data_IF_785491013123
#
_entry.id   IF_785491013123
#
_cell.length_a   1.000
_cell.length_b   1.000
_cell.length_c   1.000
_cell.angle_alpha   90.00
_cell.angle_beta   90.00
_cell.angle_gamma   90.00
#
_symmetry.space_group_name_H-M   'P 1'
#
loop_
_entity.id
_entity.type
_entity.pdbx_description
1 polymer ?
#
# COMPACT_ATOMS: atom_id res chain seq x y z
N UNK A 1 -4.75 -1.29 -4.00
CA UNK A 1 -5.86 -2.14 -3.80
C UNK A 1 -5.06 -3.98 -3.20
N UNK A 2 -5.24 -4.54 -2.64
CA UNK A 2 -5.26 -5.83 -2.20
C UNK A 2 -5.62 -6.62 -3.04
N UNK A 3 -4.82 -7.79 -3.77
CA UNK A 3 -5.09 -8.81 -4.82
C UNK A 3 -4.26 -10.05 -4.66
N UNK A 4 -5.17 -11.24 -4.60
CA UNK A 4 -4.67 -12.05 -5.14
C UNK A 4 -4.39 -12.80 -6.32
N UNK A 5 -3.03 -13.12 -6.49
CA UNK A 5 -2.48 -13.57 -7.41
C UNK A 5 -2.20 -14.80 -7.68
N UNK A 6 -2.57 -15.76 -8.87
CA UNK A 6 -2.11 -16.74 -8.82
C UNK A 6 -1.10 -16.73 -9.92
N UNK A 7 0.55 -17.71 -9.66
CA UNK A 7 1.51 -17.82 -10.85
C UNK A 7 1.63 -19.02 -10.52
N UNK A 8 2.00 -19.45 -11.67
CA UNK A 8 2.81 -20.85 -11.63
C UNK A 8 4.26 -20.22 -12.95
N UNK A 9 5.11 -21.20 -11.65
CA UNK A 9 6.60 -20.78 -11.97
C UNK A 9 7.75 -22.33 -12.40
N UNK A 10 8.77 -22.20 -12.08
CA UNK A 10 9.86 -23.10 -11.95
C UNK A 10 10.77 -22.97 -10.55
N UNK A 11 10.67 -23.79 -9.56
CA UNK A 11 11.43 -23.51 -8.15
C UNK A 11 12.61 -24.02 -7.84
N UNK A 12 13.36 -23.69 -7.71
CA UNK A 12 14.83 -24.04 -7.61
C UNK A 12 14.72 -24.57 -6.07
N UNK A 13 15.06 -25.78 -5.60
CA UNK A 13 15.27 -26.45 -4.41
C UNK A 13 16.36 -26.99 -3.77
N UNK A 14 17.35 -25.66 -2.96
CA UNK A 14 18.54 -26.52 -2.72
C UNK A 14 18.45 -27.56 -2.00
N UNK A 15 19.78 -28.30 -2.21
CA UNK A 15 19.73 -29.82 -1.40
C UNK A 15 19.89 -29.91 0.12
N UNK A 16 20.23 -28.73 0.34
CA UNK A 16 20.33 -28.35 2.19
C UNK A 16 19.35 -27.89 2.87
N UNK A 17 17.74 -28.42 1.76
CA UNK A 17 16.32 -28.38 2.37
C UNK A 17 15.63 -29.10 1.93
N UNK A 18 16.31 -30.45 1.24
CA UNK A 18 15.78 -31.84 1.28
C UNK A 18 15.23 -32.47 2.61
N UNK A 19 15.56 -32.24 3.74
CA UNK A 19 14.99 -32.69 4.85
C UNK A 19 13.80 -32.35 5.59
N UNK A 20 13.03 -31.16 4.80
CA UNK A 20 11.79 -31.08 5.20
C UNK A 20 10.84 -31.11 3.90
N UNK A 21 9.17 -31.15 4.62
CA UNK A 21 8.52 -31.44 3.46
C UNK A 21 8.37 -30.07 2.51
N UNK A 22 8.08 -30.86 1.01
CA UNK A 22 8.46 -30.34 -0.08
C UNK A 22 7.67 -28.54 0.43
N UNK A 23 6.35 -29.20 0.30
CA UNK A 23 5.72 -27.71 0.56
C UNK A 23 5.96 -26.82 1.58
N UNK A 24 6.63 -27.13 2.63
CA UNK A 24 6.90 -25.85 3.90
C UNK A 24 8.76 -25.36 3.11
N UNK A 25 9.65 -26.08 2.19
CA UNK A 25 11.03 -25.87 1.82
C UNK A 25 10.52 -24.85 0.62
N UNK A 26 9.62 -25.04 -0.72
CA UNK A 26 9.19 -24.59 -1.97
C UNK A 26 8.46 -23.13 -1.17
N UNK A 27 7.46 -23.22 -0.12
CA UNK A 27 7.01 -22.23 0.28
C UNK A 27 7.80 -20.94 1.28
N UNK A 28 8.90 -21.58 1.77
CA UNK A 28 10.13 -20.78 2.27
C UNK A 28 11.00 -20.08 1.01
N UNK A 29 11.21 -20.58 0.31
CA UNK A 29 12.06 -19.93 -1.00
C UNK A 29 10.96 -19.39 -1.52
N UNK A 30 9.96 -19.49 -1.72
CA UNK A 30 9.38 -18.54 -2.36
C UNK A 30 9.11 -17.12 -1.35
N UNK A 31 8.51 -17.42 -0.25
CA UNK A 31 8.74 -16.17 0.59
C UNK A 31 9.80 -15.39 0.31
N UNK A 32 11.42 -16.20 0.72
CA UNK A 32 12.52 -15.33 0.58
C UNK A 32 12.43 -14.25 -0.61
N UNK A 33 12.23 -15.48 -2.03
CA UNK A 33 12.40 -14.87 -2.97
C UNK A 33 11.60 -13.49 -3.93
N UNK A 34 10.27 -13.98 -3.37
CA UNK A 34 9.07 -13.28 -4.14
C UNK A 34 9.04 -12.07 -3.15
N UNK A 35 8.85 -12.43 -1.96
CA UNK A 35 8.71 -11.15 -0.28
C UNK A 35 9.31 -9.78 -0.19
N UNK A 36 8.36 -8.95 -0.47
CA UNK A 36 8.60 -7.71 -0.82
C UNK A 36 9.43 -7.40 -2.15
N UNK A 37 9.27 -7.95 -2.70
CA UNK A 37 9.72 -7.08 -4.21
C UNK A 37 8.48 -6.50 -5.03
N UNK A 38 9.04 -5.99 -5.30
CA UNK A 38 8.03 -4.72 -6.22
C UNK A 38 8.08 -4.50 -7.89
N UNK A 39 7.35 -5.23 -8.02
CA UNK A 39 7.03 -6.00 -9.70
C UNK A 39 5.82 -5.05 -10.35
N UNK A 40 6.79 -4.66 -11.52
CA UNK A 40 5.84 -3.39 -12.29
C UNK A 40 4.53 -3.91 -12.89
N UNK A 41 3.50 -3.28 -13.11
CA UNK A 41 2.40 -3.43 -13.65
C UNK A 41 1.47 -4.48 -12.22
N UNK A 42 2.23 -5.50 -11.58
CA UNK A 42 1.99 -6.19 -10.76
C UNK A 42 1.66 -4.96 -9.33
N UNK A 43 2.50 -4.56 -9.09
CA UNK A 43 2.53 -3.95 -7.92
C UNK A 43 3.93 -4.55 -6.59
N UNK A 44 3.54 -4.83 -5.15
CA UNK A 44 4.29 -4.80 -3.94
C UNK A 44 3.55 -6.27 -3.74
N UNK A 45 5.03 -7.28 -3.64
CA UNK A 45 4.53 -8.74 -3.12
C UNK A 45 4.62 -8.37 -1.49
N UNK A 46 3.57 -8.63 -0.88
CA UNK A 46 3.52 -8.81 0.49
C UNK A 46 3.80 -10.04 0.93
N UNK A 47 3.14 -10.90 0.62
CA UNK A 47 3.65 -12.39 1.12
C UNK A 47 3.04 -13.53 -0.02
N UNK A 48 3.96 -14.82 0.03
CA UNK A 48 3.30 -15.79 -0.32
C UNK A 48 2.49 -16.75 0.33
N UNK A 49 1.35 -16.96 0.32
CA UNK A 49 0.16 -17.86 1.05
C UNK A 49 0.47 -19.00 0.77
N UNK A 50 0.06 -19.42 -0.24
CA UNK A 50 0.47 -20.95 -0.45
C UNK A 50 1.29 -21.40 -2.06
N UNK A 51 1.40 -22.55 -2.02
CA UNK A 51 2.21 -23.17 -2.95
C UNK A 51 2.36 -24.50 -3.04
N UNK A 52 2.12 -24.61 -4.16
CA UNK A 52 2.40 -26.15 -4.62
C UNK A 52 2.97 -26.77 -5.47
N UNK A 53 4.10 -27.89 -5.40
CA UNK A 53 5.10 -27.68 -5.84
C UNK A 53 4.91 -29.30 -6.99
N UNK A 54 5.29 -29.59 -8.12
CA UNK A 54 5.23 -31.05 -8.55
C UNK A 54 5.85 -32.13 -7.51
N UNK A 55 5.53 -33.17 -7.69
CA UNK A 55 6.13 -34.26 -6.96
C UNK A 55 7.65 -34.69 -7.22
N UNK A 56 7.63 -34.75 -8.64
CA UNK A 56 8.91 -34.88 -9.12
C UNK A 56 9.31 -33.70 -9.82
N UNK A 57 10.42 -33.09 -9.41
CA UNK A 57 11.42 -32.62 -10.19
C UNK A 57 12.54 -32.72 -10.88
N UNK A 58 13.36 -32.33 -11.70
CA UNK A 58 13.94 -32.30 -12.38
C UNK A 58 15.69 -32.10 -12.24
N UNK A 59 16.56 -32.93 -11.78
CA UNK A 59 18.03 -32.39 -12.04
C UNK A 59 19.09 -32.00 -13.24
N UNK A 60 19.36 -30.86 -13.46
CA UNK A 60 20.14 -30.53 -14.38
C UNK A 60 21.89 -30.59 -14.39
N UNK A 61 22.56 -31.16 -15.30
CA UNK A 61 23.53 -32.44 -14.72
C UNK A 61 24.74 -31.12 -14.77
N UNK A 62 25.57 -31.38 -13.53
CA UNK A 62 26.59 -30.06 -13.11
C UNK A 62 25.92 -29.39 -11.92
N UNK A 63 24.85 -29.11 -11.68
CA UNK A 63 23.50 -28.51 -10.26
C UNK A 63 23.14 -29.54 -9.78
N UNK A 64 23.70 -29.81 -8.29
CA UNK A 64 22.95 -30.39 -7.14
C UNK A 64 21.33 -29.90 -7.39
N UNK A 65 20.65 -28.83 -7.47
CA UNK A 65 19.48 -28.32 -7.02
C UNK A 65 18.67 -28.78 -8.04
N UNK A 66 17.30 -29.58 -7.38
CA UNK A 66 15.90 -29.54 -7.47
C UNK A 66 15.26 -29.09 -8.05
N UNK A 67 14.76 -28.73 -9.34
CA UNK A 67 13.67 -27.85 -9.51
C UNK A 67 12.54 -28.50 -9.69
N UNK A 68 11.45 -28.35 -9.59
CA UNK A 68 10.24 -28.31 -9.66
C UNK A 68 9.16 -27.27 -10.25
N UNK A 69 8.36 -27.61 -10.75
CA UNK A 69 7.04 -26.57 -10.95
C UNK A 69 6.42 -26.46 -10.21
N UNK A 70 5.53 -25.18 -9.76
CA UNK A 70 5.20 -24.79 -8.50
C UNK A 70 3.81 -23.99 -9.04
N UNK A 71 3.30 -23.77 -8.71
CA UNK A 71 1.86 -22.85 -8.94
C UNK A 71 1.63 -22.54 -7.03
N UNK A 72 1.78 -21.12 -7.19
CA UNK A 72 2.00 -20.42 -5.68
C UNK A 72 0.81 -18.81 -6.04
N UNK A 73 0.05 -18.69 -4.59
CA UNK A 73 -0.72 -17.65 -4.88
C UNK A 73 0.00 -16.91 -3.78
N UNK A 74 0.04 -15.66 -4.83
CA UNK A 74 0.16 -14.49 -3.41
C UNK A 74 -0.29 -13.23 -3.37
N UNK A 75 -0.06 -13.06 -2.29
CA UNK A 75 -0.66 -11.61 -1.97
C UNK A 75 -0.09 -10.32 -2.17
N UNK A 76 -0.77 -9.59 -3.28
CA UNK A 76 -0.44 -8.68 -3.82
C UNK A 76 -0.94 -7.05 -3.51
N UNK A 77 -0.01 -5.84 -3.12
CA UNK A 77 -0.95 -4.97 -3.22
C UNK A 77 -0.13 -3.92 -4.65
N UNK A 78 -1.60 -3.45 -5.16
CA UNK A 78 -1.16 -2.71 -6.10
C UNK A 78 -2.13 -1.45 -6.15
N UNK A 79 -1.27 -0.25 -5.71
CA UNK A 79 -1.65 1.20 -5.64
C UNK A 79 -2.41 1.15 -7.34
N UNK A 80 -3.84 1.72 -7.49
CA UNK A 80 -4.56 2.08 -8.41
C UNK A 80 -4.99 3.37 -8.28
N UNK A 81 -4.95 4.06 -10.29
CA UNK A 81 -4.56 5.65 -9.89
C UNK A 81 -6.05 5.79 -9.98
N UNK A 82 -6.31 7.08 -8.93
CA UNK A 82 -7.81 7.13 -8.53
C UNK A 82 -8.27 6.90 -7.47
N UNK A 83 -7.55 5.57 -6.95
CA UNK A 83 -8.21 5.06 -5.99
C UNK A 83 -8.36 5.49 -4.18
N UNK A 84 -9.42 5.76 -3.65
CA UNK A 84 -9.65 6.13 -2.88
C UNK A 84 -9.30 5.12 -1.38
N UNK A 85 -8.35 5.93 -1.05
CA UNK A 85 -7.37 4.66 0.69
C UNK A 85 -7.39 5.55 1.99
N UNK A 86 -7.80 4.63 2.08
CA UNK A 86 -7.73 5.19 4.23
C UNK A 86 -6.35 5.03 4.66
N UNK A 87 -5.87 5.93 5.52
CA UNK A 87 -4.54 5.51 6.02
C UNK A 87 -4.10 6.34 7.15
N UNK A 88 -2.84 6.12 8.11
CA UNK A 88 -2.78 6.79 8.95
C UNK A 88 -1.55 7.67 8.84
N UNK A 89 -1.30 9.45 9.08
CA UNK A 89 -0.19 9.67 8.81
C UNK A 89 0.72 9.42 9.79
N UNK A 90 2.00 9.04 8.72
CA UNK A 90 3.25 8.73 9.88
C UNK A 90 3.98 9.82 9.81
N UNK A 91 4.61 10.47 9.00
CA UNK A 91 5.55 11.57 8.80
C UNK A 91 4.56 12.77 8.73
N UNK A 92 5.06 13.71 9.10
CA UNK A 92 4.71 15.05 8.79
C UNK A 92 6.11 15.71 8.85
N UNK A 93 5.88 16.83 7.42
CA UNK A 93 7.01 17.72 7.15
C UNK A 93 6.51 19.44 6.67
N UNK A 94 7.56 19.77 6.68
CA UNK A 94 7.19 20.96 5.94
C UNK A 94 7.14 21.03 4.33
N UNK A 95 7.25 20.07 3.51
CA UNK A 95 6.88 20.04 2.17
C UNK A 95 5.44 19.40 1.79
N UNK A 96 5.24 18.49 2.94
CA UNK A 96 4.10 17.37 2.78
C UNK A 96 3.79 16.79 4.07
N UNK A 97 3.25 15.29 4.12
CA UNK A 97 2.47 14.60 4.99
C UNK A 97 2.93 13.25 4.23
N UNK A 98 3.24 12.20 4.94
CA UNK A 98 3.48 10.80 4.77
C UNK A 98 2.43 10.44 5.22
N UNK A 99 1.66 9.28 4.39
CA UNK A 99 0.40 8.38 4.87
C UNK A 99 0.59 7.46 4.79
N UNK A 100 0.99 6.27 6.28
CA UNK A 100 0.72 4.71 5.36
C UNK A 100 -0.50 4.34 5.02
N UNK A 101 -0.28 3.80 3.96
CA UNK A 101 -1.40 2.74 3.22
C UNK A 101 -1.02 1.62 2.94
N UNK A 102 -1.50 0.98 3.83
CA UNK A 102 -1.06 -0.61 3.81
C UNK A 102 0.79 -0.94 3.77
N UNK A 103 0.58 -1.78 3.06
CA UNK A 103 2.62 -1.50 3.09
C UNK A 103 3.09 -0.62 2.18
N UNK A 104 2.54 0.21 1.97
CA UNK A 104 3.25 1.45 1.34
C UNK A 104 3.14 2.71 1.74
N UNK A 105 4.28 3.94 1.66
CA UNK A 105 3.65 4.75 2.10
C UNK A 105 3.41 5.63 0.96
N UNK A 106 2.00 6.67 0.94
CA UNK A 106 2.07 7.22 0.13
C UNK A 106 2.53 9.29 0.17
N UNK A 107 2.72 9.36 -0.52
CA UNK A 107 3.03 11.18 -0.27
C UNK A 107 1.67 12.34 -0.49
N UNK A 108 1.59 13.08 0.07
CA UNK A 108 0.48 14.22 0.18
C UNK A 108 1.40 15.40 0.06
N UNK A 109 1.61 16.38 -1.32
CA UNK A 109 2.38 17.53 -1.05
C UNK A 109 1.63 18.73 -0.29
N UNK A 110 2.05 19.78 0.56
CA UNK A 110 1.35 20.55 0.97
C UNK A 110 -0.19 21.38 0.63
N UNK A 111 0.27 21.60 -0.46
CA UNK A 111 -0.71 22.21 -1.42
C UNK A 111 -1.64 21.25 -1.84
N UNK A 112 -1.50 20.14 -1.80
CA UNK A 112 -2.63 18.87 -1.96
C UNK A 112 -3.48 18.37 -0.82
N UNK A 113 -2.81 19.62 0.85
CA UNK A 113 -3.48 18.46 2.24
C UNK A 113 -5.01 19.07 2.32
N UNK A 114 -5.21 20.51 2.30
CA UNK A 114 -6.60 21.08 2.47
C UNK A 114 -6.66 22.38 1.03
N UNK A 115 -7.52 22.90 1.05
CA UNK A 115 -7.76 24.43 0.33
C UNK A 115 -7.67 25.55 0.95
N UNK A 116 -7.07 25.37 1.80
CA UNK A 116 -6.31 26.58 2.90
C UNK A 116 -4.57 26.71 2.53
N UNK A 117 -4.03 27.83 3.13
CA UNK A 117 -2.76 28.57 3.34
C UNK A 117 -2.56 27.27 4.77
N UNK A 118 -1.66 26.49 4.61
CA UNK A 118 -0.90 25.56 5.28
C UNK A 118 0.39 26.04 6.29
N UNK A 119 0.14 26.00 7.57
CA UNK A 119 1.63 26.73 8.55
C UNK A 119 1.67 25.24 8.73
N UNK A 120 3.15 24.86 9.04
CA UNK A 120 4.11 23.76 9.77
C UNK A 120 4.08 24.11 11.20
N UNK A 121 3.68 23.51 12.34
CA UNK A 121 4.64 23.53 13.56
C UNK A 121 5.46 22.38 13.80
N UNK A 122 6.38 22.60 13.76
CA UNK A 122 7.66 22.01 14.31
C UNK A 122 7.45 20.94 15.53
N UNK A 123 6.96 22.20 16.04
CA UNK A 123 7.28 21.50 17.79
C UNK A 123 5.98 20.31 17.75
N UNK A 124 4.75 20.45 17.51
CA UNK A 124 3.38 19.58 17.46
C UNK A 124 3.61 18.58 16.18
N UNK A 125 4.54 18.94 15.38
CA UNK A 125 4.61 17.81 13.98
C UNK A 125 3.20 17.95 13.35
N UNK A 126 2.45 18.94 13.57
CA UNK A 126 1.26 19.20 12.68
C UNK A 126 1.58 20.30 11.79
N UNK A 127 -0.03 19.81 11.13
CA UNK A 127 -0.22 20.78 10.02
C UNK A 127 -1.16 21.64 10.09
N UNK A 128 -1.41 23.05 10.24
CA UNK A 128 -2.54 23.82 10.87
C UNK A 128 -3.01 24.48 9.26
N UNK A 129 -4.38 24.18 9.24
CA UNK A 129 -4.92 25.81 8.23
C UNK A 129 -4.96 26.61 8.87
N UNK A 130 -4.57 28.06 8.44
CA UNK A 130 -4.68 29.16 8.82
C UNK A 130 -6.11 29.61 9.00
N UNK A 131 -7.19 29.96 7.89
CA UNK A 131 -8.41 29.81 7.84
C UNK A 131 -9.57 29.04 8.46
N UNK A 132 -9.36 27.61 8.39
CA UNK A 132 -9.92 26.79 9.10
C UNK A 132 -9.74 25.86 9.79
N UNK A 133 -8.61 26.79 11.13
CA UNK A 133 -8.03 26.13 11.87
C UNK A 133 -8.20 24.57 12.23
N UNK A 134 -8.19 24.16 10.97
CA UNK A 134 -8.10 22.48 10.34
C UNK A 134 -6.61 22.65 11.20
N UNK A 135 -6.88 20.94 11.98
CA UNK A 135 -5.16 20.54 12.10
C UNK A 135 -4.84 18.94 12.18
N UNK A 136 -4.11 18.74 10.61
CA UNK A 136 -3.59 17.08 10.98
C UNK A 136 -2.44 17.15 11.66
N UNK A 137 -2.11 15.81 12.25
CA UNK A 137 -1.09 15.34 13.30
C UNK A 137 -0.66 14.00 12.72
N UNK A 138 0.47 13.70 13.66
CA UNK A 138 0.72 12.14 13.03
C UNK A 138 -0.08 11.60 13.92
N UNK A 139 -0.39 10.42 13.39
CA UNK A 139 -1.29 9.36 14.01
C UNK A 139 -2.68 9.69 13.77
N UNK A 140 -2.90 10.68 12.87
CA UNK A 140 -4.34 11.37 12.23
C UNK A 140 -4.89 10.24 11.32
N UNK A 141 -5.61 9.46 10.94
CA UNK A 141 -6.58 8.99 10.09
C UNK A 141 -6.93 9.56 9.19
N UNK A 142 -6.83 9.29 7.97
CA UNK A 142 -6.92 10.11 6.59
C UNK A 142 -7.40 9.38 5.53
N UNK A 143 -8.48 9.86 4.69
CA UNK A 143 -8.53 9.43 3.35
C UNK A 143 -8.56 10.33 2.82
N UNK A 144 -7.81 9.98 1.27
CA UNK A 144 -7.20 10.46 0.42
C UNK A 144 -7.01 9.35 -0.68
N UNK A 145 -7.02 10.30 -1.96
CA UNK A 145 -6.63 10.03 -3.35
C UNK A 145 -5.48 9.38 -4.35
N UNK A 146 -5.43 8.90 -4.43
CA UNK A 146 -4.42 8.24 -5.11
C UNK A 146 -4.04 9.06 -6.68
N UNK A 147 -3.31 9.81 -6.98
CA UNK A 147 -3.47 10.72 -8.19
C UNK A 147 -2.10 10.24 -9.16
N UNK A 148 -1.33 9.77 -8.88
CA UNK A 148 0.03 9.18 -9.63
C UNK A 148 1.11 8.21 -8.65
N UNK A 149 0.88 6.75 -9.53
CA UNK A 149 2.21 5.96 -9.18
C UNK A 149 3.23 6.16 -9.93
N UNK A 150 4.17 5.90 -9.80
CA UNK A 150 5.65 5.58 -10.05
C UNK A 150 5.95 4.52 -9.42
N UNK A 151 6.85 4.30 -10.45
CA UNK A 151 7.95 2.78 -10.25
C UNK A 151 9.54 3.45 -10.49
N UNK A 152 10.05 3.72 -9.13
CA UNK A 152 10.99 4.26 -9.73
C UNK A 152 12.48 3.65 -9.53
N UNK A 153 13.48 3.59 -9.99
CA UNK A 153 15.13 3.32 -9.99
C UNK A 153 15.37 2.16 -9.47
N UNK A 154 17.17 2.02 -9.52
CA UNK A 154 17.61 0.66 -9.18
C UNK A 154 17.57 -0.32 -8.02
N UNK A 155 16.20 0.44 -7.18
CA UNK A 155 15.76 -0.35 -5.89
C UNK A 155 13.78 -0.99 -6.35
N UNK A 156 13.51 -0.44 -7.15
CA UNK A 156 11.93 -0.54 -7.69
C UNK A 156 11.20 0.15 -6.32
N UNK A 157 11.75 1.33 -5.80
CA UNK A 157 10.93 2.05 -4.81
C UNK A 157 9.64 2.56 -5.65
N UNK A 158 8.77 1.82 -4.97
CA UNK A 158 6.95 2.28 -5.58
C UNK A 158 6.34 3.56 -4.62
N UNK A 159 7.12 4.67 -5.63
CA UNK A 159 6.53 6.02 -4.99
C UNK A 159 4.62 6.78 -5.40
N UNK A 160 4.58 6.71 -4.64
CA UNK A 160 2.47 6.94 -4.57
C UNK A 160 2.55 8.31 -4.35
N UNK A 161 1.63 8.90 -5.24
CA UNK A 161 1.57 10.92 -4.86
C UNK A 161 -0.13 10.50 -4.90
N UNK A 162 -0.44 11.27 -3.53
CA UNK A 162 -1.94 11.32 -2.89
C UNK A 162 -2.43 12.92 -3.29
N UNK A 163 -3.80 12.87 -3.26
CA UNK A 163 -4.43 14.44 -2.88
C UNK A 163 -5.55 14.02 -1.95
N UNK A 164 -5.86 15.10 -0.97
CA UNK A 164 -6.93 15.22 0.08
C UNK A 164 -7.73 16.35 -0.36
N UNK A 165 -7.32 17.29 -1.22
CA UNK A 165 -8.17 18.38 -1.95
C UNK A 165 -9.55 18.34 -2.41
N UNK A 166 -9.63 17.51 -2.93
CA UNK A 166 -11.52 16.91 -3.44
C UNK A 166 -11.98 16.61 -2.62
N UNK A 167 -13.97 16.88 -2.56
CA UNK A 167 -14.85 16.87 -1.61
C UNK A 167 -14.72 15.50 -1.22
N UNK A 168 -15.54 14.83 0.46
CA UNK A 168 -15.21 13.84 1.04
C UNK A 168 -13.54 13.43 0.85
N UNK A 169 -12.94 13.80 1.09
CA UNK A 169 -11.60 13.78 1.45
C UNK A 169 -10.87 14.33 2.29
N UNK A 170 -9.81 14.48 3.09
CA UNK A 170 -9.13 14.55 4.36
C UNK A 170 -9.55 13.78 5.89
N UNK A 171 -8.84 14.75 6.76
CA UNK A 171 -9.37 13.86 8.05
C UNK A 171 -10.95 13.35 8.45
N UNK A 172 -10.86 12.22 8.94
CA UNK A 172 -11.59 11.25 8.72
C UNK A 172 -13.06 11.84 9.67
N UNK A 173 -12.76 12.67 10.62
CA UNK A 173 -13.52 13.94 11.30
C UNK A 173 -13.90 14.33 10.93
N UNK A 174 -13.52 15.32 10.08
CA UNK A 174 -13.69 16.38 9.06
C UNK A 174 -14.79 15.93 8.42
N UNK A 175 -14.45 14.95 7.67
CA UNK A 175 -15.68 14.14 6.37
C UNK A 175 -17.24 14.06 7.52
N UNK A 176 -17.02 13.23 8.61
CA UNK A 176 -18.19 13.23 9.96
C UNK A 176 -18.52 14.48 9.82
N UNK A 177 -18.13 15.27 10.01
CA UNK A 177 -18.50 16.91 10.16
C UNK A 177 -19.91 17.14 9.14
N UNK A 178 -18.91 17.01 8.29
CA UNK A 178 -19.34 17.81 6.55
C UNK A 178 -20.44 16.50 6.51
N UNK A 179 -20.13 15.10 6.95
CA UNK A 179 -21.52 14.23 5.89
C UNK A 179 -22.73 14.43 7.08
N UNK A 180 -22.69 14.83 8.39
CA UNK A 180 -23.64 15.68 9.34
C UNK A 180 -24.48 16.65 8.71
N UNK A 181 -24.20 17.47 8.36
CA UNK A 181 -23.97 19.04 7.98
C UNK A 181 -25.17 18.69 7.06
N UNK A 182 -24.54 17.68 6.00
CA UNK A 182 -25.29 17.67 4.57
C UNK A 182 -26.40 17.03 4.92
N UNK A 183 -26.23 16.05 6.08
CA UNK A 183 -27.75 15.14 5.86
C UNK A 183 -28.37 15.94 6.83
N UNK A 184 -28.42 16.71 7.71
CA UNK A 184 -29.66 18.25 8.29
C UNK A 184 -30.20 19.01 7.05
N UNK A 185 -28.95 19.49 5.85
CA UNK A 185 -29.53 20.39 5.35
C UNK A 185 -30.50 19.30 4.67
N UNK A 186 -30.29 18.13 4.07
CA UNK A 186 -30.99 17.07 3.28
C UNK A 186 -32.18 17.27 3.90
N UNK A 187 -32.75 16.56 5.06
CA UNK A 187 -34.05 16.37 5.71
C UNK A 187 -34.36 17.69 6.17
N UNK A 188 -33.94 18.91 5.81
CA UNK A 188 -34.53 20.31 6.51
C UNK A 188 -35.42 20.47 5.13
N UNK A 189 -34.84 20.14 4.06
CA UNK A 189 -35.75 20.75 2.68
C UNK A 189 -36.21 19.57 2.00
N UNK A 190 -36.33 18.28 2.65
CA UNK A 190 -37.60 17.54 2.62
C UNK A 190 -38.92 17.48 3.40
N UNK A 191 -38.96 18.71 4.32
CA UNK A 191 -39.48 18.87 5.20
C UNK A 191 -40.71 20.27 4.40
N UNK A 192 -39.62 20.94 3.40
CA UNK A 192 -40.23 22.27 3.20
C UNK A 192 -41.23 21.23 1.81
#
# INVERSE_FOLDING_TARGET
MFKLVECEGVVRVPPSTLGKPLKEAVLEILRREYGGQVVKDLGIIVSVLDAEASNYGIIIPGDGNLYHKARFTMLVYTPMLQEVVEGEVGIVESTGLVVRVGPVDGYVHKSQIMDDVVSYSREQSAVIGQKSARVLRKGDSVRARIVAVSYGGRRQALRVQMTMRQPYLGKLEWIREEAKKLAEAVAKSERK
#
